data_IF_488823222023
#
_entry.id   IF_488823222023
#
_cell.length_a   1.000
_cell.length_b   1.000
_cell.length_c   1.000
_cell.angle_alpha   90.00
_cell.angle_beta   90.00
_cell.angle_gamma   90.00
#
_symmetry.space_group_name_H-M   'P 1'
#
loop_
_entity.id
_entity.type
_entity.pdbx_description
1 polymer ?
#
# COMPACT_ATOMS: atom_id res chain seq x y z
N UNK A 1 -72.98 2.50 -21.16
CA UNK A 1 -72.36 2.08 -22.25
C UNK A 1 -71.02 1.76 -20.96
N UNK A 2 -70.45 0.67 -20.70
CA UNK A 2 -69.39 0.38 -19.67
C UNK A 2 -68.32 -0.34 -21.00
N UNK A 3 -67.29 -0.04 -20.94
CA UNK A 3 -66.03 -0.55 -21.41
C UNK A 3 -65.34 -1.46 -20.50
N UNK A 4 -65.47 -2.57 -20.73
CA UNK A 4 -64.73 -3.77 -20.34
C UNK A 4 -63.73 -3.77 -20.82
N UNK A 5 -62.58 -3.98 -19.93
CA UNK A 5 -61.22 -3.67 -19.75
C UNK A 5 -60.57 -4.93 -19.64
N UNK A 6 -60.34 -5.88 -20.89
CA UNK A 6 -59.57 -7.18 -20.42
C UNK A 6 -58.26 -7.09 -20.25
N UNK A 7 -57.62 -7.76 -18.95
CA UNK A 7 -56.35 -7.70 -17.86
C UNK A 7 -56.23 -8.69 -18.89
N UNK A 8 -55.11 -8.76 -19.76
CA UNK A 8 -54.19 -9.88 -20.31
C UNK A 8 -53.08 -10.42 -19.42
N UNK A 9 -53.34 -11.26 -18.54
CA UNK A 9 -52.28 -12.55 -17.52
C UNK A 9 -51.35 -12.91 -18.40
N UNK A 10 -50.12 -11.88 -18.39
CA UNK A 10 -49.06 -13.00 -19.23
C UNK A 10 -48.08 -13.61 -18.12
N UNK A 11 -48.33 -15.12 -17.97
CA UNK A 11 -47.63 -16.06 -17.00
C UNK A 11 -46.31 -16.43 -17.75
N UNK A 12 -45.50 -15.85 -16.87
CA UNK A 12 -44.08 -16.09 -16.78
C UNK A 12 -43.74 -17.16 -16.30
N UNK A 13 -43.33 -18.26 -17.08
CA UNK A 13 -43.00 -19.43 -16.98
C UNK A 13 -41.34 -19.10 -16.63
N UNK A 14 -40.94 -19.46 -15.63
CA UNK A 14 -40.10 -19.84 -14.77
C UNK A 14 -39.18 -20.78 -15.47
N UNK A 15 -38.15 -20.09 -16.22
CA UNK A 15 -37.38 -21.58 -16.27
C UNK A 15 -36.29 -21.50 -15.23
N UNK A 16 -36.04 -22.84 -15.06
CA UNK A 16 -34.97 -23.18 -14.01
C UNK A 16 -33.79 -22.80 -14.64
N UNK A 17 -32.93 -21.40 -14.07
CA UNK A 17 -31.29 -21.22 -14.21
C UNK A 17 -30.66 -22.21 -13.95
N UNK A 18 -30.26 -23.45 -15.15
CA UNK A 18 -29.58 -24.30 -15.53
C UNK A 18 -27.86 -23.47 -14.84
N UNK A 19 -27.29 -23.28 -13.89
CA UNK A 19 -26.32 -22.79 -13.89
C UNK A 19 -25.03 -23.67 -14.50
N UNK A 20 -24.73 -23.76 -15.77
CA UNK A 20 -24.11 -24.78 -16.46
C UNK A 20 -22.51 -24.16 -15.70
N UNK A 21 -22.29 -25.19 -15.16
CA UNK A 21 -21.04 -25.37 -14.38
C UNK A 21 -19.88 -24.70 -15.54
N UNK A 22 -19.17 -23.49 -15.91
CA UNK A 22 -18.52 -23.07 -16.80
C UNK A 22 -17.04 -23.88 -16.05
N UNK A 23 -16.39 -24.24 -16.64
CA UNK A 23 -14.89 -24.99 -16.33
C UNK A 23 -14.20 -23.59 -16.21
N UNK A 24 -13.71 -23.55 -15.07
CA UNK A 24 -13.20 -22.32 -14.59
C UNK A 24 -11.38 -22.42 -15.16
N UNK A 25 -11.77 -22.03 -16.41
CA UNK A 25 -10.54 -21.67 -16.95
C UNK A 25 -8.77 -21.63 -16.14
N UNK A 26 -8.38 -23.13 -16.62
CA UNK A 26 -6.98 -23.47 -15.03
C UNK A 26 -6.51 -22.09 -15.49
N UNK A 27 -5.87 -21.45 -14.39
CA UNK A 27 -5.69 -20.10 -14.42
C UNK A 27 -3.84 -20.77 -14.70
N UNK A 28 -3.10 -20.11 -15.76
CA UNK A 28 -1.69 -20.75 -16.05
C UNK A 28 -0.52 -19.74 -14.83
N UNK A 29 -1.27 -20.13 -13.65
CA UNK A 29 -0.05 -20.07 -13.03
C UNK A 29 0.91 -21.35 -12.59
N UNK A 30 1.29 -21.91 -13.72
CA UNK A 30 2.74 -22.27 -13.56
C UNK A 30 3.14 -23.00 -12.13
N UNK A 31 3.29 -24.11 -11.52
CA UNK A 31 3.14 -23.86 -9.62
C UNK A 31 3.81 -22.95 -9.38
N UNK A 32 3.01 -21.82 -8.54
CA UNK A 32 3.90 -21.75 -7.23
C UNK A 32 4.88 -22.56 -6.74
N UNK A 33 5.99 -22.13 -7.25
CA UNK A 33 7.44 -23.39 -6.89
C UNK A 33 6.71 -23.85 -5.79
N UNK A 34 6.73 -25.50 -6.08
CA UNK A 34 6.32 -26.90 -5.23
C UNK A 34 7.51 -26.42 -3.84
N UNK A 35 7.69 -25.78 -2.59
CA UNK A 35 8.92 -25.14 -2.04
C UNK A 35 8.83 -24.12 -1.24
N UNK A 36 8.14 -23.12 -2.21
CA UNK A 36 7.33 -21.57 -1.44
C UNK A 36 6.13 -21.80 -0.99
N UNK A 37 5.73 -22.64 -0.09
CA UNK A 37 4.65 -23.53 0.34
C UNK A 37 3.30 -21.85 0.57
N UNK A 38 2.41 -21.77 -0.32
CA UNK A 38 1.16 -21.10 0.08
C UNK A 38 1.24 -20.73 0.95
N UNK A 39 1.72 -19.55 1.27
CA UNK A 39 1.23 -18.76 2.50
C UNK A 39 -0.22 -18.67 2.90
N UNK A 40 -1.04 -19.76 3.41
CA UNK A 40 -2.27 -19.41 3.78
C UNK A 40 -2.59 -18.38 4.59
N UNK A 41 -1.30 -17.74 5.20
CA UNK A 41 -0.67 -16.47 5.93
C UNK A 41 0.12 -15.56 4.90
N UNK A 42 -0.23 -15.45 3.37
CA UNK A 42 1.08 -14.35 2.91
C UNK A 42 0.22 -12.76 3.05
N UNK A 43 1.12 -12.37 4.19
CA UNK A 43 1.24 -11.22 5.13
C UNK A 43 0.39 -10.14 3.92
N UNK A 44 -0.44 -9.62 3.85
CA UNK A 44 -1.00 -8.24 3.03
C UNK A 44 -0.37 -7.19 2.79
N UNK A 45 0.96 -7.47 3.79
CA UNK A 45 1.92 -5.99 3.81
C UNK A 45 2.85 -6.13 2.27
N UNK A 46 2.83 -7.00 1.85
CA UNK A 46 3.07 -7.23 0.31
C UNK A 46 2.22 -6.72 -0.86
N UNK A 47 0.59 -6.77 -0.76
CA UNK A 47 -0.01 -6.79 -1.14
C UNK A 47 0.15 -5.28 -2.07
N UNK A 48 0.07 -5.22 -3.62
CA UNK A 48 0.49 -3.97 -4.42
C UNK A 48 -0.29 -3.73 -5.41
N UNK A 49 -1.69 -3.56 -4.86
CA UNK A 49 -2.40 -3.39 -6.13
C UNK A 49 -2.14 -2.16 -7.14
N UNK A 50 -1.99 -0.98 -6.63
CA UNK A 50 -1.72 0.30 -7.64
C UNK A 50 -0.51 0.36 -7.90
N UNK A 51 0.62 -0.76 -7.59
CA UNK A 51 1.62 -1.18 -8.84
C UNK A 51 1.49 -1.72 -9.04
N UNK A 52 0.33 -2.81 -9.33
CA UNK A 52 0.21 -3.41 -10.73
C UNK A 52 -0.82 -2.75 -11.69
N UNK A 53 -1.50 -1.87 -10.95
CA UNK A 53 -2.36 -1.11 -11.57
C UNK A 53 -1.84 -0.47 -12.20
N UNK A 54 -0.67 0.45 -12.13
CA UNK A 54 0.50 1.47 -12.54
C UNK A 54 1.43 0.64 -13.36
N UNK A 55 1.60 -0.79 -13.36
CA UNK A 55 2.19 -1.65 -13.91
C UNK A 55 3.72 -1.25 -13.21
N UNK A 56 4.19 -0.71 -12.49
CA UNK A 56 5.43 -0.39 -11.26
C UNK A 56 5.52 -2.34 -10.93
N UNK A 57 5.07 -3.30 -11.14
CA UNK A 57 5.07 -4.82 -10.68
C UNK A 57 5.32 -5.62 -11.86
N UNK A 58 5.54 -6.43 -12.14
CA UNK A 58 5.34 -7.52 -13.00
C UNK A 58 3.91 -8.68 -12.97
N UNK A 59 2.43 -8.98 -13.89
CA UNK A 59 1.65 -9.62 -13.54
C UNK A 59 2.12 -10.80 -12.86
N UNK A 60 3.00 -11.34 -12.51
CA UNK A 60 3.85 -12.26 -11.99
C UNK A 60 3.36 -12.38 -10.60
N UNK A 61 3.55 -10.91 -9.72
CA UNK A 61 3.87 -10.08 -8.60
C UNK A 61 2.25 -10.51 -7.75
N UNK A 62 1.15 -9.84 -8.98
CA UNK A 62 -0.32 -10.04 -8.75
C UNK A 62 -0.75 -11.15 -8.32
N UNK A 63 -0.42 -12.28 -8.89
CA UNK A 63 -0.96 -13.59 -8.83
C UNK A 63 -0.75 -14.42 -7.71
N UNK A 64 0.53 -13.52 -6.85
CA UNK A 64 0.34 -14.63 -5.33
C UNK A 64 -0.90 -14.52 -4.47
N UNK A 65 -1.51 -14.19 -4.95
CA UNK A 65 -3.04 -13.95 -4.27
C UNK A 65 -3.97 -14.09 -5.68
N UNK A 66 -4.53 -15.19 -6.07
CA UNK A 66 -5.06 -16.04 -7.50
C UNK A 66 -6.41 -15.38 -7.20
N UNK A 67 -6.73 -15.34 -6.37
CA UNK A 67 -7.91 -14.34 -6.24
C UNK A 67 -8.77 -13.06 -6.03
N UNK A 68 -7.32 -12.13 -6.00
CA UNK A 68 -7.40 -10.95 -5.88
C UNK A 68 -7.73 -10.05 -6.61
N UNK A 69 -8.13 -8.83 -6.39
CA UNK A 69 -8.68 -7.60 -7.56
C UNK A 69 -6.94 -7.61 -8.13
N UNK A 70 -5.96 -7.65 -7.70
CA UNK A 70 -4.91 -7.27 -8.20
C UNK A 70 -4.08 -8.41 -9.95
N UNK A 71 -4.95 -9.85 -9.29
CA UNK A 71 -4.46 -11.30 -10.38
C UNK A 71 -5.67 -10.89 -11.13
N UNK A 72 -7.00 -10.49 -10.80
CA UNK A 72 -8.40 -10.41 -12.07
C UNK A 72 -8.01 -9.59 -12.77
N UNK A 73 -7.62 -8.15 -12.62
CA UNK A 73 -7.10 -7.39 -13.22
C UNK A 73 -6.19 -7.38 -13.64
N UNK A 74 -4.84 -7.74 -13.44
CA UNK A 74 -3.74 -8.24 -14.26
C UNK A 74 -3.72 -9.19 -15.59
N UNK A 75 -4.46 -10.32 -15.45
CA UNK A 75 -5.23 -11.00 -16.34
C UNK A 75 -6.59 -10.72 -17.51
N UNK A 76 -7.05 -9.04 -17.43
CA UNK A 76 -8.10 -8.67 -18.02
C UNK A 76 -7.61 -7.34 -18.79
N UNK A 77 -6.95 -6.65 -18.23
CA UNK A 77 -6.43 -5.19 -19.04
C UNK A 77 -5.93 -5.15 -20.41
N UNK A 78 -6.13 -4.87 -21.26
CA UNK A 78 -6.22 -4.56 -22.23
C UNK A 78 -5.00 -3.73 -22.23
N UNK A 79 -4.29 -2.51 -21.76
CA UNK A 79 -3.79 -1.66 -21.52
C UNK A 79 -2.95 -1.41 -19.45
N UNK A 80 -2.21 -0.45 -19.39
CA UNK A 80 -1.61 0.35 -18.50
C UNK A 80 -2.75 1.21 -17.74
N UNK A 81 -3.41 0.87 -16.51
CA UNK A 81 -4.09 1.99 -15.48
C UNK A 81 -5.72 2.08 -16.42
N UNK A 82 -5.74 0.82 -17.17
CA UNK A 82 -7.31 0.70 -17.67
C UNK A 82 -8.14 0.92 -16.58
N UNK A 83 -8.72 1.62 -16.14
CA UNK A 83 -9.83 2.03 -15.44
C UNK A 83 -11.07 0.74 -15.45
N UNK A 84 -11.56 0.75 -17.19
CA UNK A 84 -12.56 -0.28 -16.96
C UNK A 84 -12.54 -1.64 -16.36
N UNK A 85 -11.26 -2.14 -17.31
CA UNK A 85 -10.90 -3.35 -16.38
C UNK A 85 -10.71 -3.53 -15.07
N UNK A 86 -9.94 -2.78 -14.41
CA UNK A 86 -10.44 -2.85 -12.63
C UNK A 86 -11.78 -2.51 -12.11
N UNK A 87 -12.56 -1.68 -12.59
CA UNK A 87 -13.82 -1.19 -12.36
C UNK A 87 -14.44 -3.45 -12.64
N UNK A 88 -14.90 -3.40 -13.95
CA UNK A 88 -15.05 -4.88 -13.74
C UNK A 88 -14.88 -6.15 -12.81
N UNK A 89 -13.44 -5.84 -12.57
CA UNK A 89 -12.24 -6.77 -11.14
C UNK A 89 -12.95 -6.76 -9.83
N UNK A 90 -13.70 -5.43 -9.61
CA UNK A 90 -14.01 -5.46 -8.74
C UNK A 90 -15.53 -5.50 -8.14
N UNK A 91 -16.20 -5.26 -9.97
CA UNK A 91 -17.81 -6.05 -10.40
C UNK A 91 -17.90 -7.48 -9.94
N UNK A 92 -17.23 -8.34 -10.42
CA UNK A 92 -16.64 -10.01 -10.24
C UNK A 92 -16.42 -9.90 -8.81
N UNK A 93 -15.11 -9.20 -7.73
CA UNK A 93 -15.60 -10.08 -6.64
C UNK A 93 -16.23 -9.87 -5.76
N UNK A 94 -17.08 -8.53 -5.94
CA UNK A 94 -18.33 -8.33 -5.63
C UNK A 94 -19.57 -9.31 -5.55
N UNK A 95 -19.54 -10.07 -6.61
CA UNK A 95 -21.09 -11.10 -6.96
C UNK A 95 -19.95 -12.56 -6.51
N UNK A 96 -18.57 -12.47 -6.54
CA UNK A 96 -18.53 -13.65 -5.42
C UNK A 96 -17.95 -13.46 -3.81
N UNK A 97 -17.88 -12.67 -4.04
CA UNK A 97 -18.14 -11.65 -1.93
C UNK A 97 -18.89 -10.68 -1.59
N UNK A 98 -20.14 -10.90 -1.61
CA UNK A 98 -20.95 -9.60 -1.70
C UNK A 98 -20.37 -8.92 0.09
N UNK A 99 -20.33 -7.66 0.05
CA UNK A 99 -19.75 -7.29 1.18
C UNK A 99 -20.76 -5.85 1.16
N UNK A 100 -21.59 -5.30 2.54
CA UNK A 100 -22.09 -4.58 2.52
C UNK A 100 -21.18 -2.90 1.83
N UNK A 101 -22.34 -1.94 1.65
CA UNK A 101 -21.25 -1.02 1.04
C UNK A 101 -21.27 -0.12 2.16
N UNK A 102 -20.54 1.43 2.32
CA UNK A 102 -20.82 2.24 3.00
C UNK A 102 -22.20 2.62 3.07
N UNK A 103 -22.66 3.26 4.31
CA UNK A 103 -24.15 3.47 4.44
C UNK A 103 -23.71 5.29 3.71
N UNK A 104 -25.45 5.38 3.00
CA UNK A 104 -25.30 6.90 2.08
C UNK A 104 -24.65 8.06 2.66
N UNK A 105 -24.80 8.19 3.46
CA UNK A 105 -24.03 9.54 4.49
C UNK A 105 -23.02 9.09 5.20
N UNK A 106 -22.73 7.98 4.89
CA UNK A 106 -21.27 7.55 5.65
C UNK A 106 -19.91 8.25 4.59
N UNK A 107 -19.26 8.81 5.52
CA UNK A 107 -17.75 8.94 4.95
C UNK A 107 -16.47 8.18 5.33
N UNK A 108 -16.20 7.94 4.32
CA UNK A 108 -14.65 6.89 4.40
C UNK A 108 -13.71 7.60 4.11
N UNK A 109 -12.95 7.53 5.08
CA UNK A 109 -11.48 8.05 5.04
C UNK A 109 -10.30 7.30 4.63
N UNK A 110 -9.43 7.13 3.80
CA UNK A 110 -8.09 6.17 3.58
C UNK A 110 -6.74 6.81 4.53
N UNK A 111 -6.34 6.47 5.38
CA UNK A 111 -5.04 6.76 5.70
C UNK A 111 -3.65 6.04 5.19
N UNK A 112 -2.86 6.24 4.92
CA UNK A 112 -1.74 5.81 4.27
C UNK A 112 -0.83 5.73 5.17
N UNK A 113 -0.77 4.77 6.47
CA UNK A 113 0.02 4.69 7.21
C UNK A 113 1.29 3.39 6.91
N UNK A 114 1.78 2.66 7.86
CA UNK A 114 2.99 1.56 7.75
C UNK A 114 4.15 2.75 7.92
N UNK A 115 4.97 2.23 6.34
CA UNK A 115 5.97 2.86 5.79
C UNK A 115 6.19 4.64 5.95
N UNK A 116 4.92 4.86 6.38
CA UNK A 116 4.67 6.43 6.12
C UNK A 116 4.87 7.12 7.67
N UNK A 117 4.88 6.57 8.23
CA UNK A 117 4.62 7.08 10.07
C UNK A 117 6.17 6.83 10.76
N UNK A 118 7.16 7.82 10.42
CA UNK A 118 8.72 7.26 10.66
C UNK A 118 8.70 7.92 12.05
N UNK A 119 8.00 9.27 12.43
CA UNK A 119 8.12 9.79 13.72
C UNK A 119 6.74 10.00 14.83
N UNK A 120 7.28 10.83 15.89
CA UNK A 120 5.75 10.10 17.12
C UNK A 120 4.71 11.34 16.97
N UNK A 121 5.00 12.45 17.02
CA UNK A 121 4.81 13.81 16.81
C UNK A 121 3.86 14.15 14.75
N UNK A 122 3.46 12.73 14.22
CA UNK A 122 3.49 13.00 12.74
C UNK A 122 2.07 13.48 12.92
N UNK A 123 1.58 13.50 13.31
CA UNK A 123 -0.02 14.59 13.51
C UNK A 123 -0.08 15.85 13.53
N UNK A 124 1.14 16.21 14.30
CA UNK A 124 1.62 17.34 14.35
C UNK A 124 2.08 18.20 13.65
N UNK A 125 3.30 17.52 12.80
CA UNK A 125 4.33 18.19 12.20
C UNK A 125 4.13 16.72 10.86
N UNK A 126 5.25 17.47 9.99
CA UNK A 126 5.68 16.29 8.93
C UNK A 126 6.88 15.34 9.36
N UNK A 127 6.65 13.88 9.27
CA UNK A 127 7.85 13.36 9.50
C UNK A 127 8.71 13.71 8.37
N UNK A 128 10.03 13.19 8.50
CA UNK A 128 11.02 13.38 7.16
C UNK A 128 10.80 12.30 6.09
N UNK A 129 10.39 11.19 6.41
CA UNK A 129 10.25 10.54 5.69
C UNK A 129 8.51 10.17 4.89
N UNK A 130 8.79 10.26 3.75
CA UNK A 130 7.14 10.04 2.93
C UNK A 130 6.04 11.26 3.42
N UNK A 131 6.93 12.61 4.00
CA UNK A 131 5.98 13.26 4.31
C UNK A 131 4.84 13.99 3.68
N UNK A 132 5.04 13.71 2.19
CA UNK A 132 3.45 13.61 1.33
C UNK A 132 2.73 13.24 1.79
N UNK A 133 2.89 11.86 2.60
CA UNK A 133 1.56 10.94 2.90
C UNK A 133 0.87 10.97 4.27
N UNK A 134 1.84 11.54 5.18
CA UNK A 134 1.37 11.54 5.92
C UNK A 134 0.40 12.92 6.59
N UNK A 135 -0.78 13.12 6.79
CA UNK A 135 -1.56 14.40 7.05
C UNK A 135 -1.04 14.67 8.23
N UNK A 136 -1.52 16.13 8.39
CA UNK A 136 -1.36 16.32 9.73
C UNK A 136 -2.67 17.02 10.53
N UNK A 137 -2.88 17.30 11.43
CA UNK A 137 -4.21 17.88 12.54
C UNK A 137 -5.00 19.30 11.47
N UNK A 138 -3.84 20.21 10.99
CA UNK A 138 -5.01 21.25 9.73
C UNK A 138 -5.59 20.17 8.75
N UNK A 139 -5.05 19.26 8.06
CA UNK A 139 -6.02 18.75 6.81
C UNK A 139 -7.18 18.12 7.38
N UNK A 140 -6.82 17.43 8.55
CA UNK A 140 -8.34 16.82 9.43
C UNK A 140 -9.46 18.32 9.98
N UNK A 141 -8.84 18.92 10.21
CA UNK A 141 -9.74 20.17 10.81
C UNK A 141 -10.26 20.92 9.31
N UNK A 142 -9.56 21.09 8.40
CA UNK A 142 -10.21 21.43 6.99
C UNK A 142 -11.29 20.51 6.36
N UNK A 143 -10.83 19.32 6.44
CA UNK A 143 -11.87 18.27 6.13
C UNK A 143 -13.54 18.14 7.03
N UNK A 144 -12.82 18.02 8.50
CA UNK A 144 -14.02 17.96 9.27
C UNK A 144 -15.24 20.03 9.00
N UNK A 145 -14.13 20.75 8.73
CA UNK A 145 -14.99 21.87 8.46
C UNK A 145 -15.81 21.84 7.39
N UNK A 146 -15.99 21.17 6.01
CA UNK A 146 -16.92 20.59 5.34
C UNK A 146 -17.90 19.43 5.34
N UNK A 147 -17.35 18.79 6.22
CA UNK A 147 -18.44 17.40 6.57
C UNK A 147 -19.56 17.87 7.50
N UNK A 148 -20.95 17.16 6.99
CA UNK A 148 -22.03 17.31 7.72
C UNK A 148 -21.72 17.21 9.17
N UNK A 149 -21.98 17.80 10.13
CA UNK A 149 -21.97 17.85 11.78
C UNK A 149 -22.86 16.15 11.70
N UNK A 150 -22.23 15.17 12.94
CA UNK A 150 -22.69 14.28 13.39
C UNK A 150 -22.62 13.51 12.51
N UNK A 151 -21.95 13.14 11.00
CA UNK A 151 -21.48 12.31 10.29
C UNK A 151 -20.68 11.03 10.52
N UNK A 152 -21.18 9.86 10.35
CA UNK A 152 -20.66 8.81 10.68
C UNK A 152 -18.77 8.87 9.72
N UNK A 153 -18.08 8.62 10.25
CA UNK A 153 -16.45 8.22 9.70
C UNK A 153 -16.25 7.29 9.44
N UNK A 154 -15.44 6.44 8.81
CA UNK A 154 -15.47 5.11 8.77
C UNK A 154 -13.94 5.18 8.85
N UNK A 155 -12.72 5.46 9.14
CA UNK A 155 -11.03 5.12 8.69
C UNK A 155 -10.24 3.84 8.52
N UNK A 156 -10.03 4.00 7.38
CA UNK A 156 -9.35 2.52 6.81
C UNK A 156 -7.74 3.03 6.68
N UNK A 157 -7.44 1.76 7.33
CA UNK A 157 -5.68 1.98 7.57
C UNK A 157 -4.83 0.62 7.73
N UNK A 158 -3.57 0.83 7.49
CA UNK A 158 -2.91 -0.18 7.86
C UNK A 158 -1.68 -0.34 8.45
N UNK A 159 -1.69 -0.69 9.92
CA UNK A 159 -0.67 0.12 10.81
C UNK A 159 0.74 -0.64 10.15
N UNK A 160 0.99 -1.57 9.67
CA UNK A 160 2.12 -2.16 8.88
C UNK A 160 2.08 -2.40 7.47
N UNK A 161 3.10 -2.02 6.84
CA UNK A 161 3.56 -2.40 4.88
C UNK A 161 5.07 -2.46 5.31
N UNK A 162 4.81 -4.30 4.50
CA UNK A 162 5.75 -4.86 4.58
C UNK A 162 6.87 -4.99 3.40
N UNK A 163 7.48 -3.40 3.29
CA UNK A 163 8.68 -4.12 2.69
C UNK A 163 9.61 -4.15 2.14
N UNK A 164 9.76 -5.44 1.10
CA UNK A 164 11.01 -6.38 1.05
C UNK A 164 12.70 -6.14 1.71
N UNK A 165 12.98 -5.09 1.82
CA UNK A 165 14.25 -4.95 2.82
C UNK A 165 14.09 -4.11 3.72
N UNK A 166 13.09 -2.94 4.35
CA UNK A 166 13.34 -2.27 5.75
C UNK A 166 11.62 -2.44 6.36
N UNK A 167 10.56 -3.41 5.85
CA UNK A 167 9.44 -3.67 6.68
C UNK A 167 9.96 -3.46 8.27
N UNK A 168 10.79 -3.96 8.87
CA UNK A 168 10.57 -3.85 10.44
C UNK A 168 11.06 -2.58 10.87
N UNK A 169 10.88 -1.57 10.15
CA UNK A 169 11.75 -0.93 11.20
C UNK A 169 10.64 0.77 11.93
N UNK A 170 9.63 0.57 11.41
CA UNK A 170 8.76 1.33 12.18
C UNK A 170 7.69 0.92 12.71
N UNK A 171 7.89 0.74 13.87
CA UNK A 171 6.87 0.23 15.14
C UNK A 171 4.93 0.50 14.78
N UNK A 172 4.84 -0.62 15.02
CA UNK A 172 2.96 -0.13 14.55
C UNK A 172 2.55 0.76 15.16
N UNK A 173 3.12 0.95 16.66
CA UNK A 173 2.53 1.73 17.52
C UNK A 173 2.58 3.12 16.97
N UNK A 174 3.36 3.71 16.14
CA UNK A 174 3.13 5.12 16.17
C UNK A 174 2.46 5.07 14.82
N UNK A 175 1.38 4.84 14.09
CA UNK A 175 0.63 4.13 13.09
C UNK A 175 -0.53 4.55 13.87
N UNK A 176 -0.15 3.95 15.45
CA UNK A 176 -1.35 3.44 16.22
C UNK A 176 -1.76 4.52 17.01
N UNK A 177 -0.42 5.39 17.54
CA UNK A 177 -0.93 6.56 18.09
C UNK A 177 -1.07 7.78 17.34
N UNK A 178 -1.07 7.94 15.98
CA UNK A 178 -1.05 8.88 15.07
C UNK A 178 -2.71 8.57 14.98
N UNK A 179 -3.45 7.42 15.04
CA UNK A 179 -4.84 7.33 14.51
C UNK A 179 -5.63 7.49 15.74
N UNK A 180 -4.98 7.02 16.45
CA UNK A 180 -5.66 7.78 17.93
C UNK A 180 -5.71 9.03 18.16
N UNK A 181 -4.84 10.17 17.93
CA UNK A 181 -4.78 11.39 17.56
C UNK A 181 -5.97 11.95 16.97
N UNK A 182 -6.01 11.42 15.38
CA UNK A 182 -7.06 11.62 14.50
C UNK A 182 -7.98 11.03 15.16
N UNK A 183 -8.28 10.02 15.36
CA UNK A 183 -9.96 9.83 15.97
C UNK A 183 -10.28 10.26 16.96
N UNK A 184 -9.27 11.23 17.64
CA UNK A 184 -9.49 12.01 19.20
C UNK A 184 -10.19 13.59 18.50
N UNK A 185 -9.56 13.32 17.82
CA UNK A 185 -9.81 15.34 16.94
C UNK A 185 -11.48 15.10 16.28
N UNK A 186 -11.69 14.27 15.40
CA UNK A 186 -12.33 13.92 14.66
C UNK A 186 -13.77 13.67 15.83
N UNK A 187 -13.56 13.06 17.23
CA UNK A 187 -14.84 12.54 17.77
C UNK A 187 -15.02 14.14 18.68
N UNK A 188 -13.98 14.75 18.71
CA UNK A 188 -14.33 16.01 19.47
C UNK A 188 -14.83 17.54 18.32
N UNK A 189 -14.61 16.90 17.19
CA UNK A 189 -16.02 17.79 16.52
C UNK A 189 -17.25 17.17 16.35
N UNK A 190 -17.58 15.98 17.15
CA UNK A 190 -18.70 15.51 17.31
C UNK A 190 -19.50 14.31 15.93
N UNK A 191 -18.20 13.96 15.33
CA UNK A 191 -18.28 12.62 14.57
C UNK A 191 -18.37 11.37 15.18
N UNK A 192 -19.24 10.54 14.89
CA UNK A 192 -19.23 9.21 15.12
C UNK A 192 -17.99 8.82 14.56
N UNK A 193 -16.53 7.67 14.78
CA UNK A 193 -15.78 7.36 13.97
C UNK A 193 -15.73 5.84 14.36
N UNK A 194 -15.46 5.13 13.27
CA UNK A 194 -15.41 3.60 12.95
C UNK A 194 -14.12 3.64 12.42
N UNK A 195 -13.50 2.29 13.06
CA UNK A 195 -12.13 1.62 11.91
C UNK A 195 -12.50 0.81 11.36
N UNK A 196 -11.39 0.35 10.53
CA UNK A 196 -11.31 -0.62 9.85
C UNK A 196 -9.71 -0.52 9.36
N UNK A 197 -9.36 -1.45 10.72
CA UNK A 197 -7.67 -1.64 10.83
C UNK A 197 -7.07 -2.76 10.11
N UNK A 198 -5.83 -2.66 9.51
CA UNK A 198 -5.21 -3.89 9.31
C UNK A 198 -6.40 -4.75 8.58
N UNK A 199 -7.42 -4.14 7.47
CA UNK A 199 -8.18 -5.15 6.57
C UNK A 199 -7.53 -6.14 5.49
N UNK A 200 -8.63 -6.42 4.77
CA UNK A 200 -7.87 -7.19 3.67
C UNK A 200 -8.51 -6.13 2.61
N UNK A 201 -7.02 -5.42 1.98
CA UNK A 201 -7.08 -4.65 1.09
C UNK A 201 -8.07 -4.55 0.06
N UNK A 202 -8.57 -5.82 -0.64
CA UNK A 202 -9.05 -5.90 -1.43
C UNK A 202 -10.81 -5.52 -1.17
N UNK A 203 -11.22 -6.14 0.43
CA UNK A 203 -12.13 -5.67 0.42
C UNK A 203 -12.26 -3.96 0.80
N UNK A 204 -11.44 -3.71 1.27
CA UNK A 204 -10.85 -2.05 1.88
C UNK A 204 -11.60 -1.15 0.34
N UNK A 205 -10.65 -2.14 -0.67
CA UNK A 205 -11.10 -1.32 -2.36
C UNK A 205 -12.47 -1.30 -2.29
N UNK A 206 -13.26 -2.54 -2.40
CA UNK A 206 -14.54 -2.75 -2.42
C UNK A 206 -15.31 -1.63 -2.12
N UNK A 207 -14.94 -1.38 -0.69
CA UNK A 207 -15.96 -0.47 0.27
C UNK A 207 -15.50 0.91 -0.19
N UNK A 208 -14.54 1.29 -0.51
CA UNK A 208 -14.14 2.45 -1.50
C UNK A 208 -14.91 3.18 -2.20
N UNK A 209 -14.33 1.64 -3.06
CA UNK A 209 -15.18 2.16 -4.82
C UNK A 209 -17.01 2.48 -4.66
N UNK A 210 -17.23 2.17 -3.17
CA UNK A 210 -18.81 2.36 -3.35
C UNK A 210 -18.85 3.59 -2.39
N UNK A 211 -18.40 4.02 -2.04
CA UNK A 211 -18.48 5.34 -1.03
C UNK A 211 -18.86 6.26 -1.64
N UNK A 212 -19.78 7.24 -1.00
CA UNK A 212 -20.73 8.30 -1.57
C UNK A 212 -19.56 9.54 -1.11
N UNK A 213 -18.97 9.53 -0.06
CA UNK A 213 -17.93 10.71 0.73
C UNK A 213 -16.88 9.88 0.58
N UNK A 214 -15.66 10.27 -0.07
CA UNK A 214 -14.30 9.49 0.18
C UNK A 214 -13.47 10.45 0.45
N UNK A 215 -12.43 10.61 1.40
CA UNK A 215 -11.34 11.34 1.91
C UNK A 215 -9.99 10.69 1.53
N UNK A 216 -9.24 11.58 0.86
CA UNK A 216 -7.87 10.40 0.01
C UNK A 216 -6.38 11.51 1.19
N UNK A 217 -5.46 10.68 1.96
CA UNK A 217 -4.66 10.59 1.74
C UNK A 217 -3.34 10.50 1.11
N UNK A 218 -3.51 9.96 -0.06
CA UNK A 218 -2.46 10.00 -1.40
C UNK A 218 -1.90 8.75 -1.36
N UNK A 219 -1.53 8.69 -2.67
CA UNK A 219 -0.65 7.70 -2.68
C UNK A 219 -1.47 6.82 -3.79
N UNK A 220 -0.88 6.05 -4.53
CA UNK A 220 -1.29 4.90 -5.45
C UNK A 220 -2.66 4.21 -5.45
N UNK A 221 -2.63 3.63 -4.34
CA UNK A 221 -3.83 2.80 -3.64
C UNK A 221 -4.84 4.07 -3.21
N UNK A 222 -4.78 4.79 -2.55
CA UNK A 222 -5.81 5.82 -2.13
C UNK A 222 -6.24 6.36 -4.09
N UNK A 223 -5.09 6.85 -4.58
CA UNK A 223 -5.64 7.43 -6.17
C UNK A 223 -6.74 6.44 -6.85
N UNK A 224 -6.26 5.28 -6.96
CA UNK A 224 -6.59 4.38 -7.70
C UNK A 224 -8.46 4.35 -6.87
N UNK A 225 -8.41 3.98 -5.71
CA UNK A 225 -9.74 4.09 -4.41
C UNK A 225 -10.53 5.16 -5.51
N UNK A 226 -10.22 6.40 -5.29
CA UNK A 226 -10.92 7.60 -5.77
C UNK A 226 -11.15 7.75 -7.46
N UNK A 227 -10.28 7.26 -8.00
CA UNK A 227 -10.74 7.00 -9.41
C UNK A 227 -11.50 6.19 -9.55
N UNK A 228 -11.81 4.58 -8.69
CA UNK A 228 -13.13 3.86 -8.88
C UNK A 228 -14.27 4.23 -7.88
N UNK A 229 -14.14 5.23 -7.11
CA UNK A 229 -15.54 5.76 -6.29
C UNK A 229 -16.13 6.58 -6.86
N UNK A 230 -15.67 7.42 -8.00
CA UNK A 230 -16.28 8.48 -9.06
C UNK A 230 -17.15 7.23 -10.10
N UNK A 231 -15.67 6.28 -10.51
CA UNK A 231 -16.62 5.77 -12.12
C UNK A 231 -17.62 4.51 -11.80
N UNK A 232 -17.41 4.21 -10.36
CA UNK A 232 -18.46 2.44 -9.78
C UNK A 232 -19.67 2.92 -11.11
N UNK A 233 -20.23 3.86 -9.69
CA UNK A 233 -21.80 4.16 -9.50
C UNK A 233 -21.64 5.58 -10.90
N UNK A 234 -21.80 5.44 -12.01
CA UNK A 234 -21.15 6.70 -12.87
C UNK A 234 -22.80 7.92 -12.87
N UNK A 235 -24.11 7.34 -12.31
CA UNK A 235 -24.98 7.54 -11.96
C UNK A 235 -25.17 8.99 -10.98
N UNK A 236 -24.50 8.32 -10.16
CA UNK A 236 -24.05 9.44 -8.70
C UNK A 236 -22.52 9.24 -8.44
N UNK A 237 -21.77 9.71 -8.77
CA UNK A 237 -19.94 9.99 -8.57
C UNK A 237 -20.27 10.40 -7.24
N UNK A 238 -19.17 9.47 -6.43
CA UNK A 238 -18.55 10.33 -5.29
C UNK A 238 -17.84 11.51 -5.45
N UNK A 239 -18.69 12.36 -4.36
CA UNK A 239 -18.00 13.60 -3.91
C UNK A 239 -16.20 12.75 -3.19
N UNK A 240 -15.50 13.12 -3.98
CA UNK A 240 -13.86 12.40 -3.30
C UNK A 240 -12.96 14.11 -2.85
N UNK A 241 -12.84 13.98 -1.35
CA UNK A 241 -11.95 15.25 -0.59
C UNK A 241 -10.30 15.13 -0.85
N UNK A 242 -9.36 15.87 -0.84
CA UNK A 242 -8.50 15.39 -1.17
C UNK A 242 -7.27 16.62 -1.44
N UNK A 243 -5.91 16.78 -1.40
CA UNK A 243 -4.72 17.78 -1.51
C UNK A 243 -4.55 17.67 -2.89
N UNK A 244 -4.84 16.59 -3.76
CA UNK A 244 -4.67 16.50 -5.44
C UNK A 244 -5.55 15.37 -6.03
N UNK A 245 -5.88 15.28 -7.16
CA UNK A 245 -6.48 14.49 -8.03
C UNK A 245 -6.17 12.91 -7.79
N UNK A 246 -7.28 11.90 -7.69
CA UNK A 246 -8.64 12.26 -8.00
C UNK A 246 -9.56 12.87 -7.77
N UNK A 247 -9.20 13.46 -6.32
CA UNK A 247 -10.77 14.63 -5.67
C UNK A 247 -11.11 15.68 -6.54
N UNK A 248 -12.31 15.64 -6.42
CA UNK A 248 -13.35 16.53 -7.03
C UNK A 248 -12.86 17.86 -6.24
N UNK A 249 -12.53 17.63 -5.17
CA UNK A 249 -13.03 19.02 -4.18
C UNK A 249 -11.80 18.93 -3.20
N UNK A 250 -10.73 20.25 -3.20
CA UNK A 250 -9.96 20.43 -3.27
C UNK A 250 -9.85 20.97 -1.77
N UNK A 251 -8.97 20.42 -0.35
CA UNK A 251 -9.03 20.80 0.80
C UNK A 251 -8.26 22.03 0.97
N UNK A 252 -8.35 22.96 1.01
CA UNK A 252 -8.24 24.36 1.14
C UNK A 252 -7.31 24.44 2.67
N UNK A 253 -5.83 24.61 2.77
CA UNK A 253 -5.05 24.88 4.01
C UNK A 253 -4.44 25.91 3.97
N UNK A 254 -4.29 26.22 5.36
CA UNK A 254 -3.53 27.45 6.00
C UNK A 254 -2.44 27.13 5.01
N UNK A 255 -2.10 28.40 4.69
CA UNK A 255 -0.98 29.46 3.85
C UNK A 255 0.25 28.48 4.49
N UNK A 256 0.73 28.77 5.89
CA UNK A 256 2.01 28.74 6.82
C UNK A 256 1.96 26.52 6.98
N UNK A 257 0.87 25.72 6.70
CA UNK A 257 0.86 24.86 6.73
C UNK A 257 0.73 24.02 5.07
N UNK A 258 0.40 24.94 3.93
CA UNK A 258 0.93 24.56 2.63
C UNK A 258 2.49 24.96 2.71
N UNK A 259 3.14 25.49 3.01
CA UNK A 259 4.55 26.12 3.07
C UNK A 259 5.26 25.13 3.58
N UNK A 260 4.97 24.76 5.16
CA UNK A 260 5.88 23.78 5.94
C UNK A 260 5.76 22.04 5.09
N UNK A 261 4.49 22.12 4.60
CA UNK A 261 4.45 20.83 4.24
C UNK A 261 5.11 20.42 2.74
N UNK A 262 5.47 21.41 1.72
CA UNK A 262 5.84 21.67 0.92
C UNK A 262 7.52 21.51 1.01
N UNK A 263 8.13 22.35 2.01
CA UNK A 263 9.24 22.15 2.28
C UNK A 263 9.47 20.39 2.95
N UNK A 264 8.64 20.02 3.81
CA UNK A 264 9.21 18.60 4.27
C UNK A 264 9.07 17.50 2.52
N UNK A 265 8.35 17.56 1.39
CA UNK A 265 8.31 16.73 0.45
C UNK A 265 9.47 17.39 -0.31
N UNK A 266 9.87 18.88 -0.10
CA UNK A 266 11.26 19.04 -1.21
C UNK A 266 12.38 18.14 -0.42
N UNK A 267 12.73 18.15 0.66
CA UNK A 267 13.10 17.74 2.19
C UNK A 267 13.70 16.34 1.86
N UNK A 268 12.54 16.11 1.49
CA UNK A 268 12.08 14.06 1.26
C UNK A 268 13.08 13.91 0.15
N UNK A 269 12.39 14.46 -1.37
CA UNK A 269 13.37 14.56 -2.74
C UNK A 269 14.87 14.64 -2.85
N UNK A 270 14.66 15.43 -1.74
CA UNK A 270 16.56 16.12 -1.64
C UNK A 270 17.25 14.79 -1.32
N UNK A 271 16.39 14.36 -0.32
CA UNK A 271 17.53 13.12 0.49
C UNK A 271 17.67 11.75 -0.19
N UNK A 272 16.23 11.24 -0.94
CA UNK A 272 16.28 10.56 -1.81
C UNK A 272 16.97 10.44 -3.30
N UNK A 273 16.98 11.79 -3.72
CA UNK A 273 18.28 12.12 -5.06
C UNK A 273 19.55 11.93 -4.32
N UNK A 274 20.10 12.36 -3.03
CA UNK A 274 21.40 11.94 -2.07
C UNK A 274 21.93 10.64 -1.87
N UNK A 275 20.75 10.08 -1.84
CA UNK A 275 20.72 8.32 -1.41
C UNK A 275 21.01 7.23 -2.15
N UNK A 276 20.54 7.72 -3.91
CA UNK A 276 20.29 7.25 -5.43
C UNK A 276 21.56 7.59 -6.09
N UNK A 277 22.45 8.82 -5.36
CA UNK A 277 23.62 9.26 -6.21
C UNK A 277 24.85 8.64 -5.67
N UNK A 278 24.69 8.02 -4.09
CA UNK A 278 25.27 7.50 -3.51
C UNK A 278 25.59 6.23 -3.85
N UNK A 279 24.52 5.21 -4.25
CA UNK A 279 24.20 3.87 -4.75
C UNK A 279 24.56 3.53 -6.05
N UNK A 280 24.88 4.89 -6.94
CA UNK A 280 25.47 4.73 -8.62
C UNK A 280 26.36 5.45 -8.31
N UNK A 281 27.18 6.33 -7.39
CA UNK A 281 28.73 6.16 -7.64
C UNK A 281 29.25 5.06 -8.01
N UNK A 282 30.29 4.72 -8.92
CA UNK A 282 31.14 3.50 -8.31
C UNK A 282 31.61 3.64 -6.95
N UNK A 283 31.12 2.49 -6.68
CA UNK A 283 32.55 1.95 -5.46
C UNK A 283 33.65 2.11 -5.82
N UNK A 284 34.34 3.39 -5.10
CA UNK A 284 35.54 3.26 -5.76
C UNK A 284 36.11 2.05 -5.20
N UNK A 285 36.78 1.33 -6.48
CA UNK A 285 36.92 -0.44 -6.66
C UNK A 285 38.11 -0.60 -5.21
N UNK A 286 37.06 -1.48 -4.58
CA UNK A 286 38.27 -0.99 -3.03
C UNK A 286 39.56 -2.12 -3.92
N UNK A 287 40.64 -1.87 -4.12
CA UNK A 287 41.64 -2.05 -4.58
C UNK A 287 42.01 -3.60 -4.51
N UNK A 288 41.00 -4.30 -5.23
CA UNK A 288 40.88 -5.80 -5.54
C UNK A 288 42.65 -6.08 -5.41
N UNK A 289 42.58 -6.87 -4.06
CA UNK A 289 43.63 -6.80 -3.28
C UNK A 289 43.67 -8.49 -4.08
N UNK A 290 44.30 -8.90 -4.98
CA UNK A 290 44.54 -9.93 -6.04
C UNK A 290 45.33 -10.35 -5.50
N UNK A 291 44.83 -11.41 -3.94
CA UNK A 291 45.40 -12.62 -3.93
C UNK A 291 46.15 -13.66 -4.77
N UNK A 292 47.07 -13.49 -5.20
CA UNK A 292 47.30 -14.10 -6.12
C UNK A 292 47.80 -15.26 -5.86
N UNK A 293 47.66 -16.65 -6.33
CA UNK A 293 48.01 -17.77 -6.25
C UNK A 293 49.12 -18.29 -5.90
N UNK A 294 48.77 -18.49 -4.56
CA UNK A 294 49.59 -19.13 -3.01
C UNK A 294 50.96 -19.93 -3.94
N UNK A 295 51.98 -18.55 -3.75
CA UNK A 295 53.44 -18.98 -3.48
C UNK A 295 53.67 -19.61 -2.64
N UNK A 296 54.38 -20.86 -2.08
CA UNK A 296 54.26 -21.22 -0.84
C UNK A 296 55.55 -19.96 -0.20
N UNK A 297 54.97 -18.61 0.54
CA UNK A 297 56.04 -18.05 1.27
C UNK A 297 55.77 -18.63 2.36
N UNK A 298 57.08 -19.25 3.06
CA UNK A 298 57.50 -18.83 4.66
C UNK A 298 57.55 -17.22 4.92
N UNK A 299 56.28 -16.82 5.40
CA UNK A 299 56.41 -15.77 5.91
C UNK A 299 57.00 -15.56 7.53
N UNK A 300 58.80 -14.86 7.45
CA UNK A 300 59.11 -14.90 8.90
C UNK A 300 58.45 -13.66 9.50
N UNK A 301 57.72 -12.77 9.10
CA UNK A 301 57.53 -11.10 9.92
C UNK A 301 56.45 -10.92 9.08
N UNK A 302 55.45 -10.51 10.52
CA UNK A 302 54.76 -9.50 9.68
C UNK A 302 54.45 -8.14 10.05
N UNK A 303 54.70 -7.03 9.50
CA UNK A 303 54.55 -5.57 9.98
C UNK A 303 53.00 -5.35 9.13
N UNK A 304 52.57 -4.42 10.59
CA UNK A 304 50.87 -4.46 10.61
C UNK A 304 51.07 -2.57 10.57
N UNK A 305 50.93 -1.70 9.32
CA UNK A 305 51.13 -0.09 9.57
C UNK A 305 49.34 0.16 10.01
N UNK A 306 49.48 1.04 11.66
CA UNK A 306 48.48 1.64 12.15
C UNK A 306 48.63 2.58 11.80
N UNK A 307 47.54 3.72 12.17
CA UNK A 307 47.33 5.00 12.61
C UNK A 307 48.84 6.14 13.00
N UNK A 308 48.81 5.04 14.41
CA UNK A 308 49.83 5.22 15.81
C UNK A 308 51.07 4.74 14.98
N UNK A 309 51.62 3.92 13.92
CA UNK A 309 52.86 3.80 13.61
C UNK A 309 52.70 2.46 13.10
N UNK A 310 54.41 1.82 12.90
CA UNK A 310 54.38 0.31 12.30
C UNK A 310 53.96 -0.33 13.29
N UNK A 311 53.85 -1.38 13.58
CA UNK A 311 54.31 -2.50 14.54
C UNK A 311 54.72 -3.57 13.77
N UNK A 312 55.85 -4.14 14.37
CA UNK A 312 56.41 -5.51 13.65
C UNK A 312 55.87 -6.73 14.71
N UNK A 313 54.86 -7.75 14.09
CA UNK A 313 54.47 -8.67 14.96
C UNK A 313 55.46 -10.06 14.71
N UNK A 314 56.34 -10.39 15.35
CA UNK A 314 57.37 -11.76 15.37
C UNK A 314 56.53 -12.93 15.65
N UNK A 315 56.18 -13.34 14.69
CA UNK A 315 55.90 -15.01 14.73
C UNK A 315 54.52 -15.51 15.12
N UNK A 316 53.41 -15.80 15.33
CA UNK A 316 52.33 -16.18 15.56
C UNK A 316 51.95 -17.61 14.92
N UNK A 317 52.67 -18.54 15.99
CA UNK A 317 52.51 -20.25 15.75
C UNK A 317 50.94 -20.41 15.89
N UNK A 318 50.40 -20.52 14.62
CA UNK A 318 48.80 -20.68 14.13
C UNK A 318 48.63 -22.49 14.73
N UNK A 319 48.41 -23.09 16.01
CA UNK A 319 47.91 -24.30 15.58
C UNK A 319 46.47 -24.53 15.44
N UNK A 320 46.93 -25.18 14.55
CA UNK A 320 45.24 -25.65 13.77
C UNK A 320 44.52 -27.06 14.42
N UNK A 321 43.64 -26.92 15.23
CA UNK A 321 43.48 -27.73 16.16
C UNK A 321 42.23 -28.68 15.40
N UNK A 322 42.52 -30.37 15.70
CA UNK A 322 41.87 -30.96 14.70
C UNK A 322 40.11 -31.00 14.41
N UNK A 323 39.97 -31.00 13.04
CA UNK A 323 38.27 -31.08 12.69
C UNK A 323 38.37 -32.31 13.17
N UNK A 324 36.96 -32.00 13.88
CA UNK A 324 35.89 -33.32 14.43
C UNK A 324 34.58 -33.12 13.38
N UNK A 325 35.52 -34.42 12.39
CA UNK A 325 33.89 -34.69 11.77
C UNK A 325 32.98 -35.21 12.34
N UNK A 326 31.55 -34.54 12.39
CA UNK A 326 29.95 -35.49 12.83
C UNK A 326 29.37 -35.99 11.55
N UNK A 327 29.31 -37.28 11.93
CA UNK A 327 28.33 -37.77 11.28
C UNK A 327 26.84 -37.83 11.87
#
# INVERSE_FOLDING_TARGET
>A
MGRRTALLALALVSMPCVVVGGDAAACPCEPCVEGVGMRDNASWGFYRLSDVYAHTLSSYNACFWPRSLACDYSHKRTHLSDLDAFLAAVRRRLARTPEAPPAADEVVWHLRLGDTVDCDDAFERPCARNAKYVLQRPFFEAVAARLKPRSVITLIYATQHAGCKDAHRTPPERSRAYVAAAIQLLRSRGFEVRERADGEPDADMTYMCRARTLVLAGGGYTRLAGECARAFDAARPATVLGLAAPATDLVELPRAYRNSRRDAIDADKARRAAKKQRESSPRDEEPAIILGRVAEFSFNEITIRTNSGNQTIKRVELELGPHVAHD
#
